data_IF_120524511951
#
_entry.id   IF_120524511951
#
_cell.length_a   1.000
_cell.length_b   1.000
_cell.length_c   1.000
_cell.angle_alpha   90.00
_cell.angle_beta   90.00
_cell.angle_gamma   90.00
#
_symmetry.space_group_name_H-M   'P 1'
#
loop_
_entity.id
_entity.type
_entity.pdbx_description
1 polymer ?
#
# COMPACT_ATOMS: atom_id res chain seq x y z
N UNK A 1 -25.36 -10.52 -18.59
CA UNK A 1 -24.51 -9.43 -17.97
C UNK A 1 -23.94 -10.03 -16.79
N UNK A 2 -22.70 -10.17 -17.42
CA UNK A 2 -21.74 -11.05 -15.71
C UNK A 2 -21.11 -9.85 -15.60
N UNK A 3 -21.67 -9.39 -14.26
CA UNK A 3 -21.34 -8.12 -13.26
C UNK A 3 -19.90 -8.58 -12.73
N UNK A 4 -18.82 -8.34 -13.45
CA UNK A 4 -17.50 -8.54 -12.96
C UNK A 4 -17.69 -7.91 -11.72
N UNK A 5 -17.61 -8.91 -10.59
CA UNK A 5 -17.44 -8.19 -9.19
C UNK A 5 -16.09 -7.90 -8.92
N UNK A 6 -15.88 -6.59 -9.36
CA UNK A 6 -14.91 -5.64 -9.64
C UNK A 6 -14.10 -5.87 -8.10
N UNK A 7 -12.80 -6.30 -7.81
CA UNK A 7 -12.35 -7.10 -6.82
C UNK A 7 -12.36 -5.50 -5.97
N UNK A 8 -12.48 -5.37 -5.03
CA UNK A 8 -12.57 -4.41 -3.94
C UNK A 8 -11.33 -3.60 -3.26
N UNK A 9 -11.11 -2.54 -3.61
CA UNK A 9 -9.74 -1.66 -3.81
C UNK A 9 -9.77 -0.67 -2.26
N UNK A 10 -8.79 -0.83 -1.30
CA UNK A 10 -8.40 -0.11 -0.46
C UNK A 10 -6.97 0.49 -0.35
N UNK A 11 -7.41 1.75 0.36
CA UNK A 11 -6.33 2.22 0.81
C UNK A 11 -5.79 2.61 1.89
N UNK A 12 -4.83 2.10 2.84
CA UNK A 12 -4.08 2.16 3.61
C UNK A 12 -2.80 3.59 3.49
N UNK A 13 -3.42 4.23 4.47
CA UNK A 13 -2.69 5.77 5.00
C UNK A 13 -1.96 5.80 6.17
N UNK A 14 -0.69 5.64 6.38
CA UNK A 14 -0.13 5.83 8.22
C UNK A 14 0.26 7.63 8.15
N UNK A 15 -0.03 8.26 8.73
CA UNK A 15 0.08 9.55 9.10
C UNK A 15 1.46 9.64 10.18
N UNK A 16 1.74 11.37 10.17
CA UNK A 16 3.00 11.07 10.63
C UNK A 16 2.88 10.78 12.08
N UNK A 17 1.96 10.46 12.77
CA UNK A 17 1.91 10.52 14.51
C UNK A 17 1.54 8.75 14.39
N UNK A 18 2.17 7.85 13.30
CA UNK A 18 2.19 6.78 12.89
C UNK A 18 0.95 5.86 13.03
N UNK A 19 -0.28 7.21 12.86
CA UNK A 19 -1.74 6.62 13.12
C UNK A 19 -2.26 5.97 11.86
N UNK A 20 -2.92 5.28 11.75
CA UNK A 20 -3.08 4.35 10.60
C UNK A 20 -4.70 4.15 10.08
N UNK A 21 -4.88 4.47 8.82
CA UNK A 21 -6.28 4.76 8.21
C UNK A 21 -6.48 4.00 6.91
N UNK A 22 -7.04 3.54 6.66
CA UNK A 22 -7.91 2.44 6.10
C UNK A 22 -9.47 3.04 5.43
N UNK A 23 -9.36 3.39 3.88
CA UNK A 23 -10.17 4.24 3.11
C UNK A 23 -10.72 2.74 1.77
N UNK A 24 -12.40 2.80 1.75
CA UNK A 24 -12.42 2.21 0.72
C UNK A 24 -12.56 2.70 -0.31
N UNK A 25 -12.44 2.19 -1.52
CA UNK A 25 -12.21 3.06 -3.43
C UNK A 25 -13.43 2.18 -3.82
N UNK A 26 -14.25 3.24 -4.68
CA UNK A 26 -14.80 2.29 -5.67
C UNK A 26 -13.16 1.52 -6.75
N UNK A 27 -14.22 0.39 -7.17
CA UNK A 27 -13.69 -0.50 -8.33
C UNK A 27 -12.86 0.13 -9.29
N UNK A 28 -13.54 1.12 -9.68
CA UNK A 28 -13.40 1.74 -10.98
C UNK A 28 -12.59 2.74 -11.05
N UNK A 29 -11.84 3.06 -9.70
CA UNK A 29 -11.02 4.44 -9.61
C UNK A 29 -9.51 3.65 -10.13
N UNK A 30 -8.74 4.32 -10.70
CA UNK A 30 -7.50 3.97 -10.69
C UNK A 30 -6.67 3.74 -9.38
N UNK A 31 -6.07 3.13 -9.01
CA UNK A 31 -4.99 3.05 -7.66
C UNK A 31 -4.03 3.46 -7.49
N UNK A 32 -3.49 4.56 -9.06
CA UNK A 32 -2.38 5.40 -8.75
C UNK A 32 -3.21 7.13 -8.54
N UNK A 33 -3.91 7.07 -8.96
CA UNK A 33 -4.62 8.49 -8.90
C UNK A 33 -5.16 8.49 -7.40
N UNK A 34 -5.79 7.27 -7.22
CA UNK A 34 -6.38 7.50 -5.48
C UNK A 34 -5.48 7.45 -4.10
N UNK A 35 -3.98 6.81 -4.79
CA UNK A 35 -2.70 6.68 -3.64
C UNK A 35 -2.75 8.21 -3.32
N UNK A 36 -2.65 8.87 -5.27
CA UNK A 36 -1.60 10.34 -5.12
C UNK A 36 -2.88 11.30 -4.52
N UNK A 37 -3.84 11.18 -4.19
CA UNK A 37 -5.11 11.71 -3.06
C UNK A 37 -4.59 11.72 -1.69
N UNK A 38 -3.81 10.69 -1.96
CA UNK A 38 -3.69 10.99 0.25
C UNK A 38 -2.12 11.16 0.66
N UNK A 39 -1.39 11.77 -0.95
CA UNK A 39 0.16 11.94 -0.42
C UNK A 39 -0.23 13.47 -0.27
N UNK A 40 -0.13 13.94 1.03
CA UNK A 40 -0.45 14.94 2.06
C UNK A 40 0.87 15.20 2.74
N UNK A 41 1.27 16.27 3.09
CA UNK A 41 2.15 16.43 4.20
C UNK A 41 1.83 15.72 5.84
N UNK A 42 0.50 15.83 5.84
CA UNK A 42 -0.16 14.66 7.17
C UNK A 42 0.63 13.53 7.40
N UNK A 43 1.13 13.17 5.62
CA UNK A 43 0.87 11.37 5.53
C UNK A 43 2.65 11.12 5.27
N UNK A 44 2.70 9.40 5.47
CA UNK A 44 4.24 9.05 5.52
C UNK A 44 4.05 8.04 4.74
N UNK A 45 3.29 6.89 4.67
CA UNK A 45 2.82 5.87 3.71
C UNK A 45 1.52 6.11 3.21
N UNK A 46 1.79 5.66 1.75
CA UNK A 46 0.18 5.29 1.24
C UNK A 46 0.46 3.92 0.37
N UNK A 47 -0.60 3.14 0.69
CA UNK A 47 -0.81 1.74 0.21
C UNK A 47 -1.87 1.59 -0.56
N UNK A 48 -2.45 1.52 -2.00
CA UNK A 48 -3.50 0.89 -2.37
C UNK A 48 -3.17 -0.94 -2.24
N UNK A 49 -4.25 -1.94 -1.79
CA UNK A 49 -4.03 -2.84 -1.72
C UNK A 49 -5.46 -4.08 -2.60
N UNK A 50 -5.38 -4.82 -3.04
CA UNK A 50 -6.54 -5.48 -3.24
C UNK A 50 -6.23 -6.77 -2.39
N UNK A 51 -7.33 -7.25 -1.58
CA UNK A 51 -7.44 -8.59 -0.57
C UNK A 51 -6.36 -8.42 0.39
N UNK A 52 -5.27 -8.64 -0.19
CA UNK A 52 -4.00 -8.66 0.96
C UNK A 52 -2.94 -8.58 -0.10
N UNK A 53 -2.79 -8.26 -1.68
CA UNK A 53 -2.09 -8.16 -2.68
C UNK A 53 -1.87 -6.53 -2.63
N UNK A 54 -0.36 -5.99 -1.99
CA UNK A 54 -0.40 -4.39 -2.78
C UNK A 54 -0.26 -4.18 -3.90
N UNK A 55 -1.16 -3.13 -4.79
CA UNK A 55 -0.89 -2.65 -5.99
C UNK A 55 0.09 -1.45 -6.46
N UNK A 56 -0.54 -0.67 -4.92
CA UNK A 56 0.68 0.70 -5.27
C UNK A 56 1.33 0.69 -3.71
N UNK A 57 2.28 1.47 -3.64
CA UNK A 57 2.76 1.91 -2.72
C UNK A 57 3.84 3.15 -2.82
N UNK A 58 3.38 3.66 -1.97
CA UNK A 58 4.45 5.52 -2.36
C UNK A 58 4.72 5.70 -0.85
N UNK A 59 5.99 5.78 -0.30
CA UNK A 59 6.82 6.62 0.47
C UNK A 59 6.79 8.01 0.54
N UNK A 60 6.83 9.01 1.48
CA UNK A 60 7.45 10.02 1.48
C UNK A 60 8.92 9.79 2.17
N UNK A 61 9.83 10.79 1.39
CA UNK A 61 11.33 10.74 1.17
C UNK A 61 11.40 11.50 2.38
N UNK A 62 12.55 10.90 3.52
CA UNK A 62 12.61 11.78 4.62
C UNK A 62 12.79 13.19 5.07
N UNK A 63 13.16 13.99 5.43
CA UNK A 63 12.98 15.64 5.98
C UNK A 63 12.18 16.46 4.74
N UNK A 64 10.95 15.49 3.58
CA UNK A 64 10.81 16.14 3.10
C UNK A 64 9.11 16.32 2.98
N UNK A 65 8.05 17.43 2.43
CA UNK A 65 6.53 17.21 3.03
C UNK A 65 5.82 16.60 2.07
N UNK A 66 7.02 16.79 0.53
CA UNK A 66 5.93 16.82 -1.21
C UNK A 66 6.90 15.55 -1.81
N UNK A 67 7.93 15.20 -1.50
CA UNK A 67 8.67 14.31 -2.30
C UNK A 67 8.11 12.67 -1.70
N UNK A 68 7.78 11.97 -3.01
CA UNK A 68 7.08 11.24 -2.74
C UNK A 68 7.69 9.97 -3.97
N UNK A 69 8.08 8.51 -3.58
CA UNK A 69 8.36 7.75 -4.52
C UNK A 69 7.88 6.24 -4.53
N UNK A 70 7.24 5.92 -5.25
CA UNK A 70 7.01 4.72 -5.47
C UNK A 70 8.07 3.66 -5.46
N UNK A 71 7.56 2.67 -4.18
CA UNK A 71 8.23 1.28 -3.60
C UNK A 71 7.42 0.05 -5.00
N UNK A 72 8.46 -0.47 -5.32
CA UNK A 72 7.54 -1.58 -5.66
C UNK A 72 8.05 -2.17 -4.41
N UNK A 73 6.93 -3.49 -4.21
CA UNK A 73 6.63 -4.19 -3.18
C UNK A 73 7.55 -5.24 -3.34
N UNK A 74 8.19 -5.44 -2.44
CA UNK A 74 9.40 -6.71 -2.78
C UNK A 74 8.56 -8.03 -2.38
N UNK A 75 8.35 -9.03 -2.85
CA UNK A 75 7.95 -10.00 -2.85
C UNK A 75 8.42 -10.42 -1.92
N UNK A 76 7.23 -11.02 -0.74
CA UNK A 76 7.80 -11.70 0.23
C UNK A 76 8.88 -12.65 0.30
N UNK A 77 10.06 -12.32 0.61
CA UNK A 77 11.54 -13.27 0.61
C UNK A 77 10.71 -14.39 1.40
N UNK A 78 10.84 -15.92 0.76
CA UNK A 78 10.50 -16.93 0.98
C UNK A 78 11.65 -16.71 2.29
N UNK A 79 10.63 -17.24 4.06
CA UNK A 79 11.71 -17.37 4.90
C UNK A 79 12.22 -19.06 4.29
N UNK A 80 13.75 -19.01 4.10
CA UNK A 80 13.99 -20.38 4.40
C UNK A 80 14.01 -20.51 5.80
N UNK A 81 12.73 -21.96 5.93
CA UNK A 81 12.97 -22.46 6.88
C UNK A 81 14.20 -22.94 6.96
N UNK A 82 15.46 -22.49 7.68
CA UNK A 82 16.26 -23.60 8.71
C UNK A 82 16.01 -24.51 9.37
N UNK A 83 15.18 -25.91 8.93
CA UNK A 83 15.13 -26.50 9.83
C UNK A 83 16.36 -27.36 9.93
N UNK A 84 16.78 -26.69 11.49
CA UNK A 84 17.82 -27.19 12.55
C UNK A 84 17.58 -28.68 12.41
N UNK A 85 18.57 -29.25 11.59
CA UNK A 85 18.51 -30.71 11.63
C UNK A 85 19.44 -31.16 12.10
N UNK A 86 19.93 -31.86 13.66
CA UNK A 86 21.07 -31.99 14.49
C UNK A 86 20.96 -31.33 14.88
N UNK A 87 20.44 -31.30 16.79
CA UNK A 87 20.59 -31.54 18.04
C UNK A 87 20.27 -33.08 18.29
#
# INVERSE_FOLDING_TARGET
MDISASVPLKVLVIDNTCGKHIHDLLPEDDPLAAAREFCTPCNCLVCVYSHDTPLVRLERAPGTADRWSSVTPEPPRRRRSYRLRGL
#
